data_IF_656814164432
#
_entry.id   IF_656814164432
#
_cell.length_a   1.000
_cell.length_b   1.000
_cell.length_c   1.000
_cell.angle_alpha   90.00
_cell.angle_beta   90.00
_cell.angle_gamma   90.00
#
_symmetry.space_group_name_H-M   'P 1'
#
loop_
_entity.id
_entity.type
_entity.pdbx_description
1 polymer ?
#
# COMPACT_ATOMS: atom_id res chain seq x y z
N UNK A 1 0.72 20.75 -3.60
CA UNK A 1 1.05 19.42 -2.37
C UNK A 1 1.30 18.05 -3.09
N UNK A 2 2.15 17.37 -2.66
CA UNK A 2 2.25 16.01 -3.02
C UNK A 2 2.50 14.55 -2.44
N UNK A 3 1.00 13.87 -2.69
CA UNK A 3 0.36 12.84 -1.72
C UNK A 3 0.67 11.64 -3.12
N UNK A 4 1.67 10.78 -2.26
CA UNK A 4 2.34 9.49 -2.70
C UNK A 4 1.44 7.95 -2.32
N UNK A 5 1.07 8.55 -0.95
CA UNK A 5 0.20 7.19 -0.98
C UNK A 5 -1.22 7.07 -0.50
N UNK A 6 -1.90 6.65 -1.26
CA UNK A 6 -3.55 6.55 -1.41
C UNK A 6 -4.09 5.26 -1.77
N UNK A 7 -5.16 5.33 -1.33
CA UNK A 7 -5.80 3.92 -1.94
C UNK A 7 -7.25 4.19 -2.48
N UNK A 8 -7.92 3.32 -3.38
CA UNK A 8 -9.26 3.11 -4.35
C UNK A 8 -10.17 2.16 -3.77
N UNK A 9 -11.28 2.06 -4.55
CA UNK A 9 -12.07 0.75 -4.58
C UNK A 9 -11.07 -0.51 -4.94
N UNK A 10 -10.12 -0.09 -6.13
CA UNK A 10 -9.48 -1.26 -6.18
C UNK A 10 -8.72 -2.23 -4.83
N UNK A 11 -8.34 -1.82 -4.16
CA UNK A 11 -8.26 -2.67 -2.99
C UNK A 11 -9.21 -2.28 -1.94
N UNK A 12 -8.98 -1.60 -0.84
CA UNK A 12 -9.58 -1.39 0.35
C UNK A 12 -10.02 0.36 0.98
N UNK A 13 -9.62 1.24 -0.17
CA UNK A 13 -10.37 2.39 0.01
C UNK A 13 -11.67 2.65 -0.88
N UNK A 14 -12.42 3.51 -0.29
CA UNK A 14 -14.04 3.75 -0.29
C UNK A 14 -14.27 4.94 -2.15
N UNK A 15 -13.11 5.47 -2.56
CA UNK A 15 -13.17 6.56 -3.51
C UNK A 15 -13.01 5.07 -4.46
N UNK A 16 -13.49 5.83 -6.19
CA UNK A 16 -12.95 5.50 -7.59
C UNK A 16 -11.58 5.65 -7.77
N UNK A 17 -11.28 5.29 -8.40
CA UNK A 17 -9.85 6.36 -8.77
C UNK A 17 -10.43 7.96 -9.63
N UNK A 18 -11.04 8.00 -10.20
CA UNK A 18 -12.06 9.27 -10.69
C UNK A 18 -11.88 10.58 -9.25
N UNK A 19 -12.75 9.36 -8.61
CA UNK A 19 -13.21 10.16 -7.35
C UNK A 19 -12.26 10.94 -6.64
N UNK A 20 -11.37 10.14 -6.61
CA UNK A 20 -10.12 9.99 -5.57
C UNK A 20 -9.37 11.77 -6.18
N UNK A 21 -9.26 11.31 -7.61
CA UNK A 21 -7.98 12.66 -8.07
C UNK A 21 -8.85 13.55 -8.08
N UNK A 22 -10.23 13.77 -8.00
CA UNK A 22 -11.21 14.88 -7.66
C UNK A 22 -11.15 15.20 -6.53
N UNK A 23 -11.10 14.74 -5.48
CA UNK A 23 -11.33 15.16 -4.19
C UNK A 23 -9.01 15.49 -3.86
N UNK A 24 -8.57 15.06 -4.53
CA UNK A 24 -7.15 15.50 -4.71
C UNK A 24 -7.00 16.36 -5.14
N UNK A 25 -7.40 16.63 -6.46
CA UNK A 25 -7.40 18.01 -7.15
C UNK A 25 -8.26 19.78 -6.39
N UNK A 26 -9.57 19.37 -5.30
CA UNK A 26 -10.58 19.98 -4.79
C UNK A 26 -9.08 20.71 -3.55
N UNK A 27 -8.71 19.70 -3.00
CA UNK A 27 -7.25 19.60 -1.81
C UNK A 27 -6.19 20.38 -2.41
N UNK A 28 -5.60 21.01 -3.64
CA UNK A 28 -4.85 21.23 -4.16
C UNK A 28 -3.55 20.57 -4.24
N UNK A 29 -3.83 19.04 -4.20
CA UNK A 29 -2.72 18.28 -4.64
C UNK A 29 -2.03 17.95 -6.52
N UNK A 30 -0.83 18.43 -6.62
CA UNK A 30 0.01 18.41 -7.73
C UNK A 30 0.71 17.06 -8.41
N UNK A 31 1.08 16.68 -7.40
CA UNK A 31 1.12 15.06 -7.68
C UNK A 31 0.60 14.40 -6.94
N UNK A 32 -0.02 13.27 -7.95
CA UNK A 32 -0.33 12.25 -6.60
C UNK A 32 -0.22 10.40 -7.07
N UNK A 33 0.17 9.30 -6.36
CA UNK A 33 0.16 8.47 -6.36
C UNK A 33 -1.18 7.91 -5.76
N UNK A 34 -1.53 6.34 -6.72
CA UNK A 34 -1.92 5.42 -5.96
C UNK A 34 -1.53 4.17 -5.88
N UNK A 35 -1.86 3.54 -4.60
CA UNK A 35 -0.91 2.68 -4.27
C UNK A 35 -1.78 1.73 -3.46
N UNK A 36 -2.92 1.20 -4.70
CA UNK A 36 -3.53 0.00 -3.94
C UNK A 36 -3.17 -1.10 -3.50
N UNK A 37 -3.59 -1.99 -2.16
CA UNK A 37 -2.58 -2.75 -2.08
C UNK A 37 -2.73 -4.48 -3.13
N UNK A 38 -1.34 -4.85 -3.06
CA UNK A 38 -1.34 -6.02 -4.47
C UNK A 38 -1.61 -5.62 -5.46
N UNK A 39 -1.80 -4.42 -6.11
CA UNK A 39 -3.25 -4.69 -7.51
C UNK A 39 -2.38 -3.05 -7.77
N UNK A 40 -2.11 -2.99 -9.32
CA UNK A 40 -2.13 -2.33 -10.19
C UNK A 40 -3.07 -1.48 -10.74
N UNK A 41 -4.18 -1.94 -10.59
CA UNK A 41 -5.47 -2.22 -11.54
C UNK A 41 -5.98 -0.07 -12.29
N UNK A 42 -5.68 -0.20 -10.86
CA UNK A 42 -6.19 1.63 -10.87
C UNK A 42 -5.72 3.08 -11.53
N UNK A 43 -4.31 2.50 -11.51
CA UNK A 43 -3.52 2.85 -12.39
C UNK A 43 -4.15 3.80 -13.76
N UNK A 44 -3.94 2.60 -14.52
CA UNK A 44 -4.45 3.34 -15.93
C UNK A 44 -5.72 4.36 -15.46
N UNK A 45 -6.75 4.10 -14.60
CA UNK A 45 -7.90 5.33 -14.62
C UNK A 45 -7.62 6.62 -13.94
N UNK A 46 -6.78 6.57 -12.91
CA UNK A 46 -5.95 7.73 -12.47
C UNK A 46 -5.24 8.07 -13.06
N UNK A 47 -4.15 7.63 -13.84
CA UNK A 47 -3.32 8.46 -14.58
C UNK A 47 -4.09 9.28 -15.60
N UNK A 48 -5.54 8.41 -16.47
CA UNK A 48 -6.44 9.31 -17.64
C UNK A 48 -6.91 10.93 -16.65
N UNK A 49 -7.73 10.13 -15.26
CA UNK A 49 -8.00 11.29 -14.37
C UNK A 49 -7.27 12.56 -14.16
N UNK A 50 -6.15 12.13 -13.75
CA UNK A 50 -4.66 13.22 -13.07
C UNK A 50 -4.37 13.90 -14.64
N UNK A 51 -4.22 13.37 -15.23
CA UNK A 51 -4.02 14.16 -16.80
C UNK A 51 -5.15 15.25 -17.24
N UNK A 52 -6.34 14.92 -17.01
CA UNK A 52 -7.76 15.78 -17.31
C UNK A 52 -7.29 16.97 -16.15
N UNK A 53 -6.89 16.60 -14.51
CA UNK A 53 -7.03 17.12 -13.69
C UNK A 53 -5.41 18.28 -13.68
N UNK A 54 -4.70 18.27 -14.41
CA UNK A 54 -3.32 18.65 -14.92
C UNK A 54 -2.59 18.30 -12.90
N UNK A 55 -2.87 17.08 -12.93
CA UNK A 55 -2.03 16.58 -12.20
C UNK A 55 -0.88 15.78 -12.32
N UNK A 56 0.03 15.51 -11.97
CA UNK A 56 1.12 14.68 -11.93
C UNK A 56 1.06 13.57 -11.57
N UNK A 57 0.63 12.42 -12.19
CA UNK A 57 0.57 11.15 -11.78
C UNK A 57 2.16 10.15 -11.28
N UNK A 58 2.40 9.64 -10.77
CA UNK A 58 3.23 8.61 -10.16
C UNK A 58 2.75 7.43 -10.49
N UNK A 59 2.68 6.45 -11.33
CA UNK A 59 2.41 4.85 -11.14
C UNK A 59 2.88 4.48 -9.83
N UNK A 60 1.75 4.07 -8.87
CA UNK A 60 2.79 2.88 -7.62
C UNK A 60 1.41 1.92 -7.43
N UNK A 61 2.29 1.41 -5.91
CA UNK A 61 1.68 0.13 -5.56
C UNK A 61 1.61 0.35 -4.41
N UNK A 62 1.13 -0.48 -3.30
CA UNK A 62 1.68 -0.73 -1.67
C UNK A 62 1.37 -2.18 -1.81
N UNK A 63 2.80 -3.49 -1.92
CA UNK A 63 3.15 -4.85 -1.47
C UNK A 63 3.02 -5.02 -0.58
N UNK A 64 2.21 -6.25 0.01
CA UNK A 64 2.35 -6.75 1.40
C UNK A 64 3.26 -8.10 1.08
N UNK A 65 4.25 -7.23 1.66
CA UNK A 65 5.31 -8.73 2.51
C UNK A 65 5.57 -9.53 3.67
N UNK A 66 5.67 -10.13 3.92
CA UNK A 66 5.62 -10.70 5.25
C UNK A 66 7.48 -11.43 5.77
N UNK A 67 7.84 -10.77 6.98
CA UNK A 67 8.74 -11.13 7.92
C UNK A 67 8.51 -11.32 9.31
N UNK A 68 8.89 -12.74 9.81
CA UNK A 68 8.68 -13.35 10.97
C UNK A 68 7.00 -13.04 11.26
N UNK A 69 5.99 -13.50 10.27
CA UNK A 69 4.61 -13.20 10.75
C UNK A 69 4.05 -12.18 10.98
N UNK A 70 4.97 -11.15 10.58
CA UNK A 70 5.00 -10.00 10.46
C UNK A 70 4.13 -8.95 9.20
N UNK A 71 3.00 -8.65 8.97
CA UNK A 71 3.00 -7.50 7.46
C UNK A 71 3.70 -6.48 7.28
N UNK A 72 4.73 -6.70 6.78
CA UNK A 72 5.71 -5.40 5.99
C UNK A 72 4.81 -4.78 4.58
N UNK A 73 4.79 -3.47 4.69
CA UNK A 73 3.92 -2.94 4.14
C UNK A 73 5.41 -2.22 2.78
N UNK A 74 5.34 -2.08 1.60
CA UNK A 74 6.61 -1.48 0.81
C UNK A 74 5.82 -1.21 -0.30
N UNK A 75 6.19 0.35 -0.47
CA UNK A 75 5.47 0.83 -1.97
C UNK A 75 6.63 1.05 -2.78
N UNK A 76 5.64 1.06 -4.37
CA UNK A 76 6.56 1.23 -5.49
C UNK A 76 6.27 1.95 -6.29
N UNK A 77 6.85 2.84 -6.40
CA UNK A 77 6.49 4.25 -7.30
C UNK A 77 7.30 4.28 -8.13
N UNK A 78 6.85 4.80 -9.74
CA UNK A 78 7.16 5.06 -10.94
C UNK A 78 7.31 3.79 -11.60
N UNK A 79 7.07 2.46 -11.55
CA UNK A 79 7.05 1.06 -11.87
C UNK A 79 5.83 1.22 -13.39
N UNK A 80 6.60 0.44 -13.91
CA UNK A 80 5.37 0.32 -15.24
C UNK A 80 4.38 -1.02 -14.55
N UNK A 81 2.96 -0.84 -14.70
CA UNK A 81 2.02 -1.36 -14.11
C UNK A 81 1.91 -2.62 -15.07
N UNK A 82 2.36 -2.41 -16.34
CA UNK A 82 2.15 -3.52 -17.43
C UNK A 82 3.59 -4.83 -17.99
N UNK A 83 4.44 -4.60 -16.51
CA UNK A 83 5.67 -5.32 -16.64
C UNK A 83 4.57 -6.76 -16.11
N UNK A 84 5.33 -7.93 -16.68
CA UNK A 84 4.30 -9.06 -17.34
C UNK A 84 5.07 -10.36 -15.62
N UNK A 85 6.31 -9.87 -15.07
CA UNK A 85 6.54 -10.54 -13.87
C UNK A 85 5.56 -9.77 -13.29
N UNK A 86 5.80 -8.90 -12.71
CA UNK A 86 4.70 -8.22 -11.61
C UNK A 86 3.38 -8.36 -11.75
N UNK A 87 2.62 -8.49 -12.72
CA UNK A 87 1.74 -8.86 -13.10
C UNK A 87 1.63 -10.40 -12.29
N UNK A 88 2.06 -11.19 -13.06
CA UNK A 88 2.12 -12.52 -12.27
C UNK A 88 2.36 -12.67 -10.76
N UNK A 89 3.49 -11.83 -10.34
CA UNK A 89 3.41 -11.73 -8.80
C UNK A 89 2.47 -11.63 -8.17
N UNK A 90 1.50 -10.01 -8.46
CA UNK A 90 0.49 -9.47 -7.72
C UNK A 90 -0.61 -10.80 -8.17
N UNK A 91 -0.51 -11.59 -9.20
CA UNK A 91 -1.77 -12.52 -8.97
C UNK A 91 -1.39 -13.25 -7.76
N UNK A 92 -0.70 -14.22 -7.81
CA UNK A 92 0.17 -14.96 -6.68
C UNK A 92 -0.16 -14.20 -5.16
N UNK A 93 -0.27 -13.13 -4.81
CA UNK A 93 -0.32 -12.62 -3.93
C UNK A 93 -1.91 -11.91 -4.05
N UNK A 94 -2.50 -11.60 -4.33
CA UNK A 94 -3.63 -11.56 -4.62
C UNK A 94 -4.80 -12.95 -4.13
N UNK A 95 -4.51 -14.08 -4.75
CA UNK A 95 -4.97 -15.34 -4.56
C UNK A 95 -4.60 -15.82 -3.28
N UNK A 96 -3.40 -15.58 -2.79
CA UNK A 96 -2.66 -16.04 -1.00
C UNK A 96 -3.84 -15.01 -0.47
N UNK A 97 -4.36 -13.67 -0.37
CA UNK A 97 -5.01 -12.52 0.36
C UNK A 97 -6.12 -13.33 0.16
N UNK A 98 -6.85 -14.10 -0.88
CA UNK A 98 -8.49 -14.62 -1.09
C UNK A 98 -8.45 -15.72 -0.12
N UNK A 99 -7.82 -16.33 -0.39
CA UNK A 99 -7.27 -17.93 0.22
C UNK A 99 -7.31 -17.92 1.96
N UNK A 100 -6.43 -16.58 2.47
CA UNK A 100 -6.45 -16.01 4.00
C UNK A 100 -7.34 -15.51 4.15
N UNK A 101 -8.90 -14.61 3.54
CA UNK A 101 -9.71 -14.18 3.56
C UNK A 101 -10.88 -14.99 4.17
N UNK A 102 -11.26 -16.27 3.20
CA UNK A 102 -11.39 -17.54 3.66
C UNK A 102 -11.46 -18.40 4.60
N UNK A 103 -9.97 -18.23 5.08
CA UNK A 103 -9.38 -18.67 6.54
C UNK A 103 -10.08 -18.10 7.78
N UNK A 104 -10.25 -16.99 7.45
CA UNK A 104 -10.27 -16.04 8.19
C UNK A 104 -11.98 -16.20 9.13
N UNK A 105 -12.66 -16.31 7.79
CA UNK A 105 -14.28 -16.39 8.17
C UNK A 105 -14.81 -17.62 8.11
N UNK A 106 -14.13 -19.27 8.45
CA UNK A 106 -14.29 -20.11 8.49
C UNK A 106 -13.76 -19.99 9.80
N UNK A 107 -12.66 -19.27 10.50
CA UNK A 107 -12.20 -19.06 12.00
C UNK A 107 -13.04 -18.71 12.84
N UNK A 108 -13.78 -17.61 12.44
CA UNK A 108 -15.10 -16.81 12.45
C UNK A 108 -16.78 -17.32 12.55
N UNK A 109 -16.67 -17.95 12.28
CA UNK A 109 -17.42 -19.05 11.92
C UNK A 109 -17.57 -20.54 13.42
N UNK A 110 -16.73 -20.59 13.33
CA UNK A 110 -16.41 -21.67 14.39
C UNK A 110 -16.32 -21.14 15.79
N UNK A 111 -16.21 -19.74 15.86
CA UNK A 111 -16.36 -18.83 17.00
C UNK A 111 -17.94 -18.48 17.19
N UNK A 112 -18.56 -18.66 16.14
CA UNK A 112 -19.93 -18.10 15.98
C UNK A 112 -20.81 -16.95 15.68
N UNK A 113 -19.67 -16.45 14.88
CA UNK A 113 -19.34 -15.23 14.10
C UNK A 113 -19.94 -15.74 12.56
N UNK A 114 -21.02 -15.26 12.33
CA UNK A 114 -21.74 -16.06 10.49
C UNK A 114 -21.92 -14.77 10.02
N UNK A 115 -20.78 -14.87 9.23
CA UNK A 115 -20.37 -13.64 7.94
C UNK A 115 -21.24 -14.71 6.27
N UNK A 116 -21.66 -13.49 5.96
CA UNK A 116 -21.81 -13.87 4.35
C UNK A 116 -20.63 -14.04 3.43
N UNK A 117 -19.95 -15.33 3.37
CA UNK A 117 -18.61 -15.40 2.81
C UNK A 117 -18.82 -15.08 0.97
N UNK A 118 -19.93 -15.44 0.57
CA UNK A 118 -20.10 -15.17 -1.01
C UNK A 118 -19.56 -13.59 -1.24
N UNK A 119 -20.46 -12.73 -0.26
CA UNK A 119 -20.83 -11.36 -0.20
C UNK A 119 -19.62 -10.66 -0.13
N UNK A 120 -18.53 -11.52 0.85
CA UNK A 120 -17.15 -10.58 1.21
C UNK A 120 -16.42 -10.98 -0.14
N UNK A 121 -16.47 -12.58 -0.39
CA UNK A 121 -14.97 -12.76 -1.49
C UNK A 121 -15.67 -12.47 -2.88
N UNK A 122 -16.90 -12.53 -3.11
CA UNK A 122 -17.70 -12.30 -5.15
C UNK A 122 -17.08 -11.17 -5.79
N UNK A 123 -16.84 -10.10 -4.76
CA UNK A 123 -16.08 -8.40 -5.63
C UNK A 123 -14.87 -9.09 -6.15
N UNK A 124 -14.04 -9.80 -5.49
CA UNK A 124 -12.78 -10.32 -5.66
C UNK A 124 -12.37 -11.26 -6.98
N UNK A 125 -13.39 -12.34 -6.66
CA UNK A 125 -13.68 -13.22 -7.71
C UNK A 125 -14.20 -12.63 -8.83
N UNK A 126 -14.92 -12.08 -9.14
CA UNK A 126 -15.77 -10.95 -10.05
C UNK A 126 -14.67 -10.16 -11.04
N UNK A 127 -13.69 -9.58 -10.26
CA UNK A 127 -12.90 -8.84 -10.59
C UNK A 127 -11.20 -9.08 -10.42
N UNK A 128 -10.78 -10.02 -10.95
CA UNK A 128 -9.39 -10.37 -10.89
C UNK A 128 -8.20 -9.69 -10.57
N UNK A 129 -8.61 -8.18 -10.88
CA UNK A 129 -7.40 -7.10 -10.74
C UNK A 129 -7.67 -6.59 -9.03
N UNK A 130 -8.87 -7.25 -7.92
CA UNK A 130 -8.92 -6.16 -7.03
C UNK A 130 -8.66 -7.19 -6.15
N UNK A 131 -8.44 -6.43 -4.76
CA UNK A 131 -7.10 -7.08 -3.93
C UNK A 131 -8.46 -6.70 -2.52
N UNK A 132 -8.06 -7.99 -1.88
CA UNK A 132 -9.25 -7.81 -0.52
C UNK A 132 -8.10 -8.36 0.81
N UNK A 133 -8.90 -8.02 1.42
CA UNK A 133 -8.04 -8.04 2.76
C UNK A 133 -8.79 -8.15 4.30
N UNK A 134 -8.05 -7.98 5.25
CA UNK A 134 -9.12 -8.25 6.51
C UNK A 134 -10.04 -6.64 6.96
N UNK A 135 -9.68 -5.46 6.10
CA UNK A 135 -10.95 -4.40 5.95
C UNK A 135 -12.17 -4.38 5.89
N UNK A 136 -12.32 -5.67 5.02
CA UNK A 136 -13.21 -6.15 4.01
C UNK A 136 -14.52 -6.87 5.19
N UNK A 137 -13.36 -8.12 5.79
CA UNK A 137 -14.17 -8.39 7.12
C UNK A 137 -14.72 -7.94 8.14
N UNK A 138 -13.42 -6.56 8.83
CA UNK A 138 -14.13 -5.78 9.35
C UNK A 138 -14.96 -5.10 9.31
N UNK A 139 -15.73 -5.04 7.76
CA UNK A 139 -16.88 -4.13 7.47
C UNK A 139 -17.81 -5.19 7.63
N UNK A 140 -17.96 -6.62 7.03
CA UNK A 140 -19.28 -7.79 7.22
C UNK A 140 -19.40 -7.70 9.22
N UNK A 141 -18.19 -7.49 9.78
CA UNK A 141 -18.76 -7.70 11.32
C UNK A 141 -19.34 -6.48 11.28
N UNK A 142 -19.44 -5.42 11.24
CA UNK A 142 -19.72 -4.21 11.26
C UNK A 142 -21.50 -4.14 10.67
N UNK A 143 -21.56 -4.98 9.39
CA UNK A 143 -22.59 -4.79 8.83
C UNK A 143 -23.87 -5.63 9.76
N UNK A 144 -22.74 -7.17 10.10
CA UNK A 144 -23.42 -7.96 10.56
C UNK A 144 -24.55 -7.82 12.44
N UNK A 145 -23.50 -6.86 12.40
CA UNK A 145 -23.53 -5.97 14.10
C UNK A 145 -23.11 -6.62 15.06
N UNK A 146 -21.86 -7.55 14.92
CA UNK A 146 -21.16 -8.18 16.32
C UNK A 146 -20.20 -7.31 16.50
N UNK A 147 -19.84 -6.09 15.95
CA UNK A 147 -18.84 -4.82 16.22
C UNK A 147 -19.49 -3.58 15.70
N UNK A 148 -19.01 -2.49 16.67
CA UNK A 148 -19.55 -1.44 16.30
C UNK A 148 -19.09 -0.31 14.94
N UNK A 149 -17.69 -0.65 14.95
CA UNK A 149 -16.41 0.20 14.25
C UNK A 149 -15.12 -0.90 13.22
N UNK A 150 -14.97 -0.81 12.47
CA UNK A 150 -13.62 -1.39 12.43
C UNK A 150 -12.64 -1.39 12.78
N UNK A 151 -12.46 -0.17 13.91
CA UNK A 151 -11.53 -0.41 14.70
C UNK A 151 -11.37 -1.75 15.66
N UNK A 152 -12.97 -1.98 16.29
CA UNK A 152 -13.24 -3.17 17.24
C UNK A 152 -13.52 -3.99 16.82
N UNK A 153 -13.81 -4.34 15.50
CA UNK A 153 -13.22 -5.76 14.40
C UNK A 153 -11.63 -5.55 14.77
N UNK A 154 -11.28 -5.06 14.28
CA UNK A 154 -9.22 -5.37 14.58
C UNK A 154 -9.08 -5.40 15.69
N UNK A 155 -9.72 -4.81 17.35
CA UNK A 155 -9.21 -4.94 18.52
C UNK A 155 -9.59 -6.48 18.93
N UNK A 156 -10.69 -6.49 18.71
CA UNK A 156 -12.09 -8.23 19.68
C UNK A 156 -10.96 -9.00 18.46
N UNK A 157 -11.01 -8.90 16.94
CA UNK A 157 -11.00 -10.25 16.62
C UNK A 157 -9.88 -10.22 15.64
N UNK A 158 -9.89 -9.58 14.49
CA UNK A 158 -9.17 -9.49 13.35
C UNK A 158 -7.58 -9.42 13.43
N UNK A 159 -6.68 -8.59 14.68
CA UNK A 159 -5.58 -8.27 15.17
C UNK A 159 -4.52 -9.74 15.08
N UNK A 160 -2.95 -9.42 15.10
CA UNK A 160 -2.31 -10.53 15.97
C UNK A 160 -2.74 -10.71 17.39
N UNK A 161 -2.52 -12.27 17.80
CA UNK A 161 -3.18 -12.61 19.11
C UNK A 161 -4.48 -12.32 19.15
N UNK A 162 -5.69 -12.03 18.36
CA UNK A 162 -7.00 -12.21 18.43
C UNK A 162 -7.63 -13.55 17.77
N UNK A 163 -8.34 -14.01 18.40
CA UNK A 163 -9.38 -15.14 18.16
C UNK A 163 -9.55 -15.90 16.89
N UNK A 164 -9.92 -14.60 15.76
CA UNK A 164 -10.38 -14.52 14.31
C UNK A 164 -8.91 -14.30 13.58
N UNK A 165 -7.55 -14.22 14.42
CA UNK A 165 -6.37 -14.09 13.37
C UNK A 165 -6.11 -15.25 12.67
N UNK A 166 -5.60 -14.65 11.46
CA UNK A 166 -4.36 -15.89 10.87
C UNK A 166 -3.06 -15.35 9.93
N UNK A 167 -2.44 -16.21 10.42
CA UNK A 167 -1.57 -15.31 9.69
C UNK A 167 -1.01 -15.51 7.86
N UNK A 168 -0.46 -14.47 7.54
CA UNK A 168 -0.73 -14.31 6.41
C UNK A 168 1.24 -14.69 5.73
N UNK A 169 0.38 -15.93 4.48
CA UNK A 169 1.61 -16.27 3.82
C UNK A 169 1.98 -15.21 2.53
N UNK A 170 3.33 -15.08 2.36
CA UNK A 170 3.75 -14.14 1.63
C UNK A 170 4.97 -14.14 0.99
N UNK A 171 5.42 -13.06 -0.04
CA UNK A 171 6.97 -12.93 -0.16
C UNK A 171 7.54 -11.93 0.82
N UNK A 172 8.98 -12.38 0.67
CA UNK A 172 9.89 -11.50 1.66
C UNK A 172 9.67 -10.26 1.33
N UNK A 173 10.14 -9.05 2.09
CA UNK A 173 10.30 -8.12 1.85
C UNK A 173 11.57 -7.88 0.65
N UNK A 174 12.69 -8.22 0.74
CA UNK A 174 13.83 -8.14 -0.12
C UNK A 174 13.40 -9.24 -1.82
N UNK A 175 12.29 -9.94 -1.66
CA UNK A 175 11.58 -10.29 -2.73
C UNK A 175 10.57 -9.46 -3.53
N UNK A 176 9.99 -8.60 -2.41
CA UNK A 176 8.96 -7.23 -2.98
C UNK A 176 9.87 -6.70 -3.71
N UNK A 177 11.41 -5.80 -2.70
CA UNK A 177 12.12 -4.86 -3.57
C UNK A 177 12.68 -5.14 -4.97
N UNK A 178 12.76 -6.52 -5.26
CA UNK A 178 13.07 -6.96 -6.23
C UNK A 178 12.11 -7.12 -7.24
N UNK A 179 11.00 -7.48 -6.86
CA UNK A 179 9.76 -7.38 -8.09
C UNK A 179 9.40 -5.84 -8.69
N UNK A 180 9.64 -4.77 -7.57
CA UNK A 180 9.14 -3.47 -7.94
C UNK A 180 10.36 -3.05 -8.78
N UNK A 181 11.80 -3.18 -8.26
CA UNK A 181 13.07 -2.62 -9.65
C UNK A 181 12.18 -3.67 -10.68
N UNK A 182 12.32 -4.99 -10.96
CA UNK A 182 12.15 -5.79 -12.15
C UNK A 182 10.93 -4.77 -13.21
N UNK A 183 10.20 -4.01 -12.35
CA UNK A 183 9.43 -3.06 -12.91
C UNK A 183 9.79 -1.82 -13.47
N UNK A 184 11.41 -1.27 -13.16
CA UNK A 184 11.56 -0.40 -13.49
C UNK A 184 11.27 0.43 -12.23
N UNK A 185 10.78 0.77 -11.31
CA UNK A 185 10.22 1.10 -9.94
C UNK A 185 11.62 1.37 -8.99
N UNK A 186 11.27 2.03 -7.64
CA UNK A 186 11.48 2.38 -6.73
C UNK A 186 10.81 2.01 -5.68
N UNK A 187 11.92 0.99 -4.76
CA UNK A 187 11.02 0.49 -3.24
C UNK A 187 10.97 1.43 -2.36
N UNK A 188 10.08 1.71 -1.42
CA UNK A 188 9.93 2.42 -0.24
C UNK A 188 9.56 1.84 1.08
N UNK A 189 9.90 2.08 1.86
CA UNK A 189 8.83 1.05 3.34
C UNK A 189 8.30 2.14 3.38
N UNK A 190 7.01 1.43 4.08
CA UNK A 190 5.36 2.64 3.72
C UNK A 190 5.51 2.42 5.80
N UNK A 191 4.83 3.52 6.48
CA UNK A 191 4.95 4.23 7.65
C UNK A 191 5.45 2.86 8.77
N UNK A 192 6.91 3.01 8.69
CA UNK A 192 7.43 2.61 9.69
C UNK A 192 7.07 2.50 10.68
N UNK A 193 6.65 3.72 11.26
CA UNK A 193 6.15 3.73 12.95
C UNK A 193 4.66 3.13 13.25
N UNK A 194 4.27 2.35 12.28
CA UNK A 194 3.50 1.34 12.45
C UNK A 194 3.84 -0.05 12.68
N UNK A 195 4.79 -0.01 11.47
CA UNK A 195 5.64 -1.23 11.44
C UNK A 195 6.71 -1.56 13.02
N UNK A 196 6.87 -0.70 13.46
CA UNK A 196 7.62 -0.77 15.04
C UNK A 196 8.88 -1.90 14.85
N UNK A 197 9.62 -1.61 13.61
CA UNK A 197 10.61 -2.99 13.84
C UNK A 197 11.68 -2.15 12.77
N UNK A 198 11.86 -0.97 13.49
CA UNK A 198 13.23 0.03 13.02
C UNK A 198 14.70 -0.87 13.14
N UNK A 199 14.94 -1.66 13.58
CA UNK A 199 15.87 -2.94 13.36
C UNK A 199 16.02 -3.76 12.42
N UNK A 200 15.16 -3.78 11.25
CA UNK A 200 14.41 -4.64 10.38
C UNK A 200 15.17 -3.62 9.08
N UNK A 201 15.33 -2.32 9.14
CA UNK A 201 15.47 -1.41 7.93
C UNK A 201 16.73 -1.24 7.27
N UNK A 202 18.27 -1.59 8.46
CA UNK A 202 19.63 -1.71 7.62
C UNK A 202 19.13 -3.23 6.43
N UNK A 203 18.61 -3.45 7.13
CA UNK A 203 18.75 -5.07 6.17
C UNK A 203 18.18 -4.82 4.85
N UNK A 204 16.79 -4.13 4.68
CA UNK A 204 16.16 -3.91 4.18
C UNK A 204 17.14 -2.85 3.24
N UNK A 205 17.71 -1.97 3.45
CA UNK A 205 18.66 -1.25 2.92
C UNK A 205 19.55 -1.65 1.87
N UNK A 206 20.66 -2.98 2.75
CA UNK A 206 21.10 -3.82 2.05
C UNK A 206 20.37 -4.67 1.26
N UNK A 207 19.43 -4.66 1.06
CA UNK A 207 18.54 -5.62 -0.18
C UNK A 207 18.08 -4.58 -1.21
N UNK A 208 18.47 -3.41 -1.11
CA UNK A 208 18.19 -2.37 -2.23
C UNK A 208 16.95 -1.82 -2.00
N UNK A 209 16.27 -1.70 -1.32
CA UNK A 209 15.53 -0.63 -0.58
C UNK A 209 16.05 0.91 -0.71
N UNK A 210 14.81 1.50 -1.71
CA UNK A 210 15.31 3.10 -2.00
C UNK A 210 14.61 4.15 -1.11
N UNK A 211 14.15 3.89 -0.49
CA UNK A 211 13.38 5.36 0.20
C UNK A 211 12.85 4.50 1.87
N UNK A 212 12.36 5.43 2.23
CA UNK A 212 11.73 5.44 3.40
C UNK A 212 10.47 6.43 3.34
N UNK A 213 9.00 6.04 4.00
CA UNK A 213 7.82 6.79 3.95
C UNK A 213 8.43 7.41 5.42
N UNK A 214 8.66 8.91 5.39
CA UNK A 214 9.00 9.73 7.00
C UNK A 214 7.82 10.38 7.29
N UNK A 215 6.84 10.89 5.49
CA UNK A 215 5.78 11.62 6.28
C UNK A 215 4.74 10.95 6.39
N UNK A 216 3.85 11.02 7.32
CA UNK A 216 2.75 9.94 6.99
C UNK A 216 1.56 10.43 8.22
N UNK A 217 0.44 9.96 7.91
CA UNK A 217 -0.61 10.68 8.87
C UNK A 217 -0.68 10.49 9.85
N UNK A 218 0.26 8.54 10.48
CA UNK A 218 0.70 8.38 12.26
C UNK A 218 1.84 8.62 12.12
N UNK A 219 2.63 9.54 11.97
CA UNK A 219 4.30 10.48 12.35
C UNK A 219 3.49 11.82 12.31
N UNK A 220 3.79 12.06 14.04
CA UNK A 220 4.22 12.82 14.63
C UNK A 220 5.41 13.66 13.89
N UNK A 221 5.84 14.86 14.46
CA UNK A 221 7.11 15.72 14.22
C UNK A 221 8.56 14.88 14.72
N UNK A 222 8.11 14.17 15.55
CA UNK A 222 9.39 13.26 15.87
C UNK A 222 9.66 11.98 15.12
N UNK A 223 8.54 11.18 15.06
CA UNK A 223 8.90 10.46 14.17
C UNK A 223 9.04 10.55 12.56
N UNK A 224 8.70 11.59 12.29
CA UNK A 224 9.34 12.25 10.93
C UNK A 224 10.29 12.25 10.58
N UNK A 225 10.89 13.11 11.95
CA UNK A 225 12.72 13.27 12.29
C UNK A 225 13.32 12.23 11.99
N UNK A 226 12.70 11.14 12.76
CA UNK A 226 13.79 10.47 12.88
C UNK A 226 13.78 9.40 11.54
N UNK A 227 12.96 8.95 11.20
CA UNK A 227 12.96 8.33 9.84
C UNK A 227 13.57 8.99 8.59
N UNK A 228 13.64 10.35 8.64
CA UNK A 228 14.32 11.26 7.50
C UNK A 228 16.16 10.75 8.30
N UNK A 229 16.18 11.24 9.92
CA UNK A 229 17.36 10.41 9.93
C UNK A 229 18.05 9.57 9.83
N UNK A 230 16.80 8.56 9.63
CA UNK A 230 17.51 7.10 9.75
C UNK A 230 17.48 6.95 8.08
N UNK A 231 17.23 7.25 6.88
CA UNK A 231 17.14 7.74 5.46
C UNK A 231 18.49 8.37 5.25
N UNK A 232 18.85 9.50 6.24
CA UNK A 232 20.33 9.78 5.37
C UNK A 232 21.33 9.07 5.65
N UNK A 233 21.05 8.67 7.18
CA UNK A 233 22.29 7.97 7.81
C UNK A 233 22.81 6.41 6.49
N UNK A 234 21.82 5.83 6.09
CA UNK A 234 21.79 4.48 5.38
C UNK A 234 21.73 5.16 3.69
N UNK A 235 21.98 6.68 3.25
CA UNK A 235 22.00 6.67 2.16
C UNK A 235 20.47 6.42 1.42
N UNK A 236 19.29 6.40 1.86
CA UNK A 236 17.73 6.39 1.36
C UNK A 236 17.72 7.54 1.65
N UNK A 237 16.44 7.66 -0.02
CA UNK A 237 15.92 9.00 -0.21
C UNK A 237 14.77 8.84 0.93
N UNK A 238 13.36 9.32 0.83
CA UNK A 238 12.28 10.05 1.30
C UNK A 238 11.06 10.16 0.86
N UNK A 239 10.33 9.38 0.89
CA UNK A 239 8.79 9.35 0.52
C UNK A 239 7.45 9.72 1.59
N UNK A 240 6.03 9.89 1.16
CA UNK A 240 5.30 10.49 2.04
C UNK A 240 4.18 10.43 1.47
N UNK A 241 3.32 10.30 2.21
CA UNK A 241 1.65 10.68 1.58
C UNK A 241 1.04 10.60 2.97
N UNK A 242 -0.59 10.57 2.84
CA UNK A 242 -1.55 10.64 3.51
C UNK A 242 -2.05 8.90 3.68
N UNK A 243 -2.25 8.25 3.52
CA UNK A 243 -2.83 7.21 3.39
C UNK A 243 -4.31 6.89 3.31
N UNK A 244 -4.34 8.10 2.69
CA UNK A 244 -5.60 8.00 2.31
C UNK A 244 -6.75 6.97 1.74
N UNK A 245 -7.88 6.67 2.63
CA UNK A 245 -8.96 5.30 2.07
C UNK A 245 -9.67 6.00 2.06
N UNK A 246 -10.64 6.94 2.24
CA UNK A 246 -11.56 7.41 2.43
C UNK A 246 -13.11 6.63 3.24
N UNK A 247 -12.38 6.46 4.19
CA UNK A 247 -12.92 6.06 5.83
C UNK A 247 -12.43 6.94 6.61
N UNK A 248 -13.09 6.27 8.00
CA UNK A 248 -12.39 7.22 9.21
C UNK A 248 -11.34 6.26 9.81
N UNK A 249 -11.09 5.28 9.83
CA UNK A 249 -10.49 4.53 10.41
C UNK A 249 -8.88 4.43 10.23
N UNK A 250 -8.72 5.16 9.21
CA UNK A 250 -7.23 5.29 8.59
C UNK A 250 -6.70 6.65 8.97
N UNK A 251 -8.10 7.28 9.75
CA UNK A 251 -7.11 9.12 10.23
C UNK A 251 -7.06 10.12 9.14
N UNK A 252 -6.93 10.44 7.78
CA UNK A 252 -6.60 11.07 6.89
C UNK A 252 -7.73 11.50 6.50
N UNK A 253 -7.83 12.86 6.47
CA UNK A 253 -9.61 13.43 6.29
C UNK A 253 -9.52 14.20 5.02
N UNK A 254 -8.33 13.83 4.20
CA UNK A 254 -8.45 14.30 2.90
C UNK A 254 -7.05 13.74 1.82
N UNK A 255 -7.05 13.73 0.55
CA UNK A 255 -5.65 13.31 -0.04
C UNK A 255 -4.88 14.69 -0.40
N UNK A 256 -3.42 14.24 0.71
CA UNK A 256 -2.59 15.85 0.70
C UNK A 256 -2.78 16.28 1.92
N UNK A 257 -3.37 15.83 2.81
CA UNK A 257 -3.43 15.76 4.56
C UNK A 257 -2.03 15.70 4.99
N UNK A 258 -1.57 15.22 4.20
CA UNK A 258 0.03 14.77 4.14
C UNK A 258 0.90 15.00 3.21
N UNK A 259 1.97 15.91 2.94
CA UNK A 259 2.78 16.47 1.63
C UNK A 259 4.09 16.33 1.70
N UNK A 260 4.46 15.41 0.85
CA UNK A 260 5.95 15.52 0.82
C UNK A 260 6.47 16.64 0.25
N UNK A 261 7.86 17.09 0.56
CA UNK A 261 8.47 18.28 0.08
C UNK A 261 8.53 18.10 -0.78
N UNK A 262 9.06 18.92 -1.96
CA UNK A 262 8.97 18.66 -3.59
C UNK A 262 10.77 18.81 -3.84
N UNK A 263 11.93 18.83 -2.71
CA UNK A 263 12.70 18.64 -2.99
C UNK A 263 13.14 17.04 -2.40
N UNK A 264 12.27 16.32 -1.78
CA UNK A 264 12.05 14.80 -1.25
C UNK A 264 11.38 14.20 -2.27
N UNK A 265 10.33 14.77 -3.41
CA UNK A 265 10.02 14.25 -4.23
C UNK A 265 10.90 13.95 -5.58
N UNK A 266 11.61 15.26 -5.89
CA UNK A 266 12.86 15.36 -7.07
C UNK A 266 13.69 14.46 -6.79
N UNK A 267 14.15 14.01 -5.41
CA UNK A 267 14.73 13.07 -5.26
C UNK A 267 14.74 11.37 -5.53
N UNK A 268 13.31 11.22 -5.33
CA UNK A 268 12.72 10.22 -5.43
C UNK A 268 12.71 9.90 -6.92
N UNK A 269 12.13 10.93 -7.54
CA UNK A 269 12.40 10.55 -9.03
C UNK A 269 13.64 10.57 -9.57
N UNK A 270 14.63 11.06 -9.58
CA UNK A 270 16.18 11.32 -9.78
C UNK A 270 16.58 9.84 -9.45
N UNK A 271 16.36 9.26 -8.68
CA UNK A 271 16.77 7.53 -8.34
C UNK A 271 15.85 6.48 -9.31
N UNK A 272 13.95 6.52 -9.14
CA UNK A 272 13.79 5.81 -10.44
C UNK A 272 14.02 6.23 -11.76
N UNK A 273 14.98 7.51 -12.54
CA UNK A 273 15.58 7.92 -13.55
C UNK A 273 17.22 7.06 -13.51
N UNK A 274 17.37 7.10 -12.62
CA UNK A 274 18.72 6.13 -12.75
C UNK A 274 18.75 4.83 -12.74
N UNK A 275 17.65 4.32 -12.05
CA UNK A 275 17.33 3.11 -12.19
C UNK A 275 16.65 2.52 -13.47
N UNK A 276 16.32 3.35 -14.18
CA UNK A 276 15.78 2.76 -15.56
C UNK A 276 16.84 3.05 -16.51
N UNK A 277 18.21 3.59 -16.36
CA UNK A 277 19.20 3.83 -17.14
C UNK A 277 19.86 2.74 -17.27
N UNK A 278 20.44 2.51 -15.72
CA UNK A 278 20.95 0.79 -15.08
C UNK A 278 20.31 -0.42 -15.38
N UNK A 279 18.89 -0.54 -15.86
CA UNK A 279 18.14 -1.59 -16.35
C UNK A 279 18.39 -1.84 -17.92
N UNK A 280 18.33 -0.39 -18.87
CA UNK A 280 18.23 -0.82 -19.90
C UNK A 280 19.97 -0.79 -20.88
N UNK A 281 21.04 -0.38 -19.72
CA UNK A 281 22.24 -1.10 -19.92
C UNK A 281 22.55 -2.67 -19.63
N UNK A 282 21.99 -3.34 -19.22
CA UNK A 282 21.78 -4.66 -18.82
C UNK A 282 21.01 -5.47 -20.05
N UNK A 283 20.22 -5.08 -20.72
CA UNK A 283 19.21 -5.71 -21.82
C UNK A 283 20.07 -5.90 -22.77
N UNK A 284 21.41 -4.51 -23.10
CA UNK A 284 21.78 -4.18 -24.20
C UNK A 284 23.14 -5.32 -24.87
N UNK A 285 23.16 -6.02 -23.17
CA UNK A 285 24.60 -6.83 -23.37
C UNK A 285 24.29 -8.35 -23.59
#
# INVERSE_FOLDING_TARGET
MIDLHTHTTASDGRCSPEELVARAKAAGVTALSVTDHDTVDACRAAGIACAAAGIIFVPGIEITAVRDEVDVHVLGYFLDPRASGLRVFLAEQRQRRLDRVGRIIVKLEQLGLHLDADAILRPAIDQPGKSIGRPAIARALVAAGYVKTSNEAFSSWLSRGRPGFVPREGASPESVIEQIHDAGGVASLAHPGLLRRDEWIPAFAESGLDAIEAYHTNHDEESTGRYRSVAHRLGLAVSGGSDYHADESHGSAHPGSVSLPIEAFDQLRERATSRATASGARTSS
#
